data_IF_229347178742
#
_entry.id   IF_229347178742
#
_cell.length_a   1.000
_cell.length_b   1.000
_cell.length_c   1.000
_cell.angle_alpha   90.00
_cell.angle_beta   90.00
_cell.angle_gamma   90.00
#
_symmetry.space_group_name_H-M   'P 1'
#
loop_
_entity.id
_entity.type
_entity.pdbx_description
1 polymer ?
#
# COMPACT_ATOMS: atom_id res chain seq x y z
N UNK A 1 -10.62 0.64 13.55
CA UNK A 1 -10.40 1.80 12.80
C UNK A 1 -12.34 1.96 12.87
N UNK A 2 -12.79 0.90 12.37
CA UNK A 2 -13.97 0.79 12.20
C UNK A 2 -15.16 1.11 13.41
N UNK A 3 -14.40 1.39 14.58
CA UNK A 3 -15.23 1.79 15.94
C UNK A 3 -15.26 3.36 16.08
N UNK A 4 -14.70 4.21 15.23
CA UNK A 4 -14.89 5.61 15.47
C UNK A 4 -14.34 6.35 16.45
N UNK A 5 -13.32 5.47 16.83
CA UNK A 5 -12.31 5.94 18.27
C UNK A 5 -11.20 6.23 18.14
N UNK A 6 -9.75 6.73 18.95
CA UNK A 6 -8.79 7.23 19.17
C UNK A 6 -8.50 5.52 18.64
N UNK A 7 -6.87 5.65 18.49
CA UNK A 7 -6.44 4.66 18.18
C UNK A 7 -4.57 4.52 18.24
N UNK A 8 -3.91 3.98 18.42
CA UNK A 8 -2.47 3.94 18.71
C UNK A 8 -2.09 2.63 17.60
N UNK A 9 -0.76 3.08 16.58
CA UNK A 9 -0.24 2.23 16.11
C UNK A 9 1.45 2.29 16.28
N UNK A 10 2.40 0.89 16.10
CA UNK A 10 3.41 1.00 16.19
C UNK A 10 3.74 1.83 14.50
N UNK A 11 4.83 2.36 14.91
CA UNK A 11 6.03 3.02 14.03
C UNK A 11 7.10 1.81 13.58
N UNK A 12 6.76 1.49 12.49
CA UNK A 12 7.88 0.52 11.69
C UNK A 12 9.44 1.64 11.27
N UNK A 13 9.97 0.70 11.58
CA UNK A 13 11.29 1.61 10.79
C UNK A 13 12.62 0.03 9.71
N UNK A 14 12.06 0.32 8.89
CA UNK A 14 12.90 -0.37 7.52
C UNK A 14 14.34 -0.67 8.13
N UNK A 15 15.27 0.46 8.43
CA UNK A 15 16.65 -0.18 8.68
C UNK A 15 16.81 -0.62 9.56
N UNK A 16 15.98 -0.80 11.05
CA UNK A 16 15.84 -1.48 11.98
C UNK A 16 15.01 -2.79 11.96
N UNK A 17 14.31 -2.96 10.84
CA UNK A 17 13.34 -4.55 11.08
C UNK A 17 12.30 -4.27 12.31
N UNK A 18 12.47 -3.79 12.70
CA UNK A 18 11.43 -3.45 14.23
C UNK A 18 10.57 -2.58 14.38
N UNK A 19 9.32 -2.61 15.19
CA UNK A 19 8.27 -0.92 16.10
C UNK A 19 9.31 -0.60 16.66
N UNK A 20 9.44 0.80 16.44
CA UNK A 20 10.74 1.63 17.36
C UNK A 20 9.91 2.49 17.98
N UNK A 21 8.69 2.80 17.92
CA UNK A 21 7.58 3.70 18.65
C UNK A 21 6.29 3.44 18.53
N UNK A 22 5.46 3.85 19.33
CA UNK A 22 3.76 4.07 19.20
C UNK A 22 3.47 5.48 18.67
N UNK A 23 2.86 5.34 18.19
CA UNK A 23 2.03 6.72 18.03
C UNK A 23 0.44 7.05 18.01
N UNK A 24 -0.10 7.66 18.86
CA UNK A 24 -1.70 7.38 18.95
C UNK A 24 -2.06 8.59 18.08
N UNK A 25 -3.36 8.50 17.46
CA UNK A 25 -4.23 9.05 16.68
C UNK A 25 -5.50 9.27 16.87
N UNK A 26 -5.74 10.49 17.76
CA UNK A 26 -7.03 10.88 17.60
C UNK A 26 -8.02 10.51 17.18
N UNK A 27 -9.69 10.53 17.34
CA UNK A 27 -10.52 10.21 15.97
C UNK A 27 -10.54 11.49 15.35
N UNK A 28 -10.37 10.84 13.97
CA UNK A 28 -10.33 11.87 12.99
C UNK A 28 -11.84 11.72 11.97
N UNK A 29 -12.27 12.60 11.58
CA UNK A 29 -13.30 12.89 9.98
C UNK A 29 -12.65 11.87 9.09
N UNK A 30 -11.67 12.05 8.93
CA UNK A 30 -10.73 11.41 7.44
C UNK A 30 -9.22 10.33 8.04
N UNK A 31 -9.42 9.25 7.32
CA UNK A 31 -8.39 8.51 7.69
C UNK A 31 -8.19 8.10 6.64
N UNK A 32 -6.65 8.29 6.14
CA UNK A 32 -6.62 7.69 4.76
C UNK A 32 -5.32 6.79 4.86
N UNK A 33 -5.47 5.37 4.54
CA UNK A 33 -4.52 4.09 5.00
C UNK A 33 -4.14 3.88 2.96
N UNK A 34 -3.12 4.41 2.95
CA UNK A 34 -1.77 4.10 2.30
C UNK A 34 -0.95 2.90 1.61
N UNK A 35 -0.86 1.68 0.58
CA UNK A 35 -0.17 1.24 0.62
C UNK A 35 -0.78 -0.13 -0.14
N UNK A 36 0.18 -0.98 -0.71
CA UNK A 36 -0.09 -1.66 -2.02
C UNK A 36 -0.57 -2.88 -1.28
N UNK A 37 -0.32 -3.54 0.17
CA UNK A 37 -1.59 -4.28 0.62
C UNK A 37 -2.89 -3.97 1.56
N UNK A 38 -3.13 -2.67 1.29
CA UNK A 38 -3.67 -2.05 2.47
C UNK A 38 -5.21 -3.14 2.65
N UNK A 39 -5.67 -3.59 0.89
CA UNK A 39 -7.10 -4.14 1.01
C UNK A 39 -7.02 -5.86 1.15
N UNK A 40 -6.01 -6.35 2.01
CA UNK A 40 -5.87 -7.65 2.35
C UNK A 40 -6.69 -8.02 3.09
N UNK A 41 -7.83 -8.93 2.79
CA UNK A 41 -8.89 -9.67 2.52
C UNK A 41 -8.90 -9.71 4.40
N UNK A 42 -7.10 -10.11 5.28
CA UNK A 42 -7.26 -10.19 6.38
C UNK A 42 -7.85 -9.21 7.00
N UNK A 43 -8.07 -8.28 6.75
CA UNK A 43 -8.17 -7.10 7.48
C UNK A 43 -10.12 -6.55 7.48
N UNK A 44 -10.24 -7.86 6.86
CA UNK A 44 -11.85 -7.76 6.43
C UNK A 44 -12.55 -6.46 5.26
N UNK A 45 -13.65 -5.81 5.68
CA UNK A 45 -13.98 -4.64 4.90
C UNK A 45 -13.83 -3.37 5.83
N UNK A 46 -12.85 -2.55 5.91
CA UNK A 46 -12.98 -1.59 7.21
C UNK A 46 -12.82 -0.15 6.07
N UNK A 47 -12.94 -0.15 5.28
CA UNK A 47 -12.90 1.11 3.89
C UNK A 47 -14.35 1.72 3.76
N UNK A 48 -14.68 2.89 3.96
CA UNK A 48 -15.69 3.72 3.25
C UNK A 48 -15.67 3.76 1.94
N UNK A 49 -14.12 3.69 1.48
CA UNK A 49 -14.11 4.17 0.05
C UNK A 49 -12.43 3.47 -0.36
N UNK A 50 -12.15 2.90 -1.68
CA UNK A 50 -11.21 1.94 -1.86
C UNK A 50 -10.84 2.87 -3.23
N UNK A 51 -9.56 3.01 -3.08
CA UNK A 51 -8.83 3.57 -4.36
C UNK A 51 -8.36 2.79 -5.24
N UNK A 52 -7.94 2.27 -6.40
CA UNK A 52 -6.54 1.53 -6.66
C UNK A 52 -5.93 2.76 -7.82
N UNK A 53 -4.67 2.88 -7.47
CA UNK A 53 -3.98 3.85 -8.71
C UNK A 53 -2.92 3.07 -9.62
N UNK A 54 -3.05 3.02 -10.44
CA UNK A 54 -2.22 2.38 -11.65
C UNK A 54 -1.67 3.02 -12.52
N UNK A 55 -0.29 2.71 -13.16
CA UNK A 55 0.32 3.90 -13.92
C UNK A 55 0.69 2.55 -15.23
N UNK A 56 1.32 2.96 -16.34
CA UNK A 56 1.66 1.90 -17.69
C UNK A 56 3.08 1.54 -17.09
N UNK A 57 3.17 0.36 -17.28
CA UNK A 57 4.73 -0.46 -16.89
C UNK A 57 5.95 -0.06 -17.13
N UNK A 58 6.27 1.06 -18.35
CA UNK A 58 7.19 1.67 -18.30
C UNK A 58 7.86 2.54 -17.87
N UNK A 59 6.48 3.76 -17.36
CA UNK A 59 6.37 4.86 -16.56
C UNK A 59 6.86 4.44 -15.10
N UNK A 60 6.06 3.72 -14.57
CA UNK A 60 6.53 3.07 -13.43
C UNK A 60 7.76 2.21 -13.13
N UNK A 61 8.39 1.56 -14.18
CA UNK A 61 9.32 1.23 -14.56
C UNK A 61 10.63 2.35 -14.00
N UNK A 62 10.56 3.25 -14.85
CA UNK A 62 11.38 4.88 -15.28
C UNK A 62 11.90 4.99 -14.16
N UNK A 63 10.31 5.53 -13.19
CA UNK A 63 10.50 6.09 -12.25
C UNK A 63 10.85 5.66 -11.11
N UNK A 64 10.87 4.31 -10.82
CA UNK A 64 11.30 3.33 -9.67
C UNK A 64 12.77 3.32 -10.09
N UNK A 65 13.32 3.53 -11.30
CA UNK A 65 14.70 3.43 -11.35
C UNK A 65 15.36 4.85 -11.33
N UNK A 66 14.69 5.83 -11.44
CA UNK A 66 15.16 6.99 -11.06
C UNK A 66 15.11 7.47 -9.54
N UNK A 67 14.37 6.73 -8.74
CA UNK A 67 14.15 6.98 -6.74
C UNK A 67 15.42 6.34 -6.46
N UNK A 68 15.33 4.85 -7.09
CA UNK A 68 16.34 3.68 -5.97
C UNK A 68 17.19 3.60 -6.85
N UNK A 69 17.56 3.97 -7.91
CA UNK A 69 18.91 3.01 -8.22
C UNK A 69 18.61 1.67 -9.30
N UNK A 70 19.78 1.80 -10.10
CA UNK A 70 19.52 0.34 -10.78
C UNK A 70 19.60 -0.83 -9.75
N UNK A 71 20.40 -1.22 -8.81
CA UNK A 71 20.53 -2.05 -8.08
C UNK A 71 19.49 -2.58 -7.74
N UNK A 72 18.31 -1.22 -6.81
CA UNK A 72 17.19 -1.92 -6.19
C UNK A 72 16.20 -2.09 -7.43
N UNK A 73 16.11 -1.49 -9.03
CA UNK A 73 15.21 -1.27 -9.93
C UNK A 73 14.76 -2.78 -10.43
N UNK A 74 16.09 -2.94 -10.35
CA UNK A 74 16.31 -4.72 -10.37
C UNK A 74 15.60 -5.60 -9.70
N UNK A 75 15.35 -5.30 -8.23
CA UNK A 75 14.84 -6.11 -7.74
C UNK A 75 13.05 -6.11 -7.45
N UNK A 76 12.43 -4.51 -7.94
CA UNK A 76 11.59 -4.44 -8.54
C UNK A 76 10.83 -5.15 -9.22
N UNK A 77 11.55 -4.81 -10.59
CA UNK A 77 11.23 -6.01 -11.52
C UNK A 77 11.13 -7.46 -11.39
N UNK A 78 12.26 -8.05 -10.84
CA UNK A 78 12.14 -9.67 -10.67
C UNK A 78 11.55 -9.94 -9.11
N UNK A 79 11.14 -9.21 -8.22
CA UNK A 79 10.45 -9.57 -7.04
C UNK A 79 9.27 -9.04 -6.55
N UNK A 80 9.08 -7.36 -6.43
CA UNK A 80 8.34 -6.91 -5.59
C UNK A 80 6.99 -6.41 -6.64
N UNK A 81 7.42 -6.49 -8.02
CA UNK A 81 6.23 -6.17 -8.93
C UNK A 81 5.25 -7.22 -9.51
N UNK A 82 6.00 -8.51 -9.39
CA UNK A 82 5.81 -9.72 -9.27
C UNK A 82 4.74 -10.13 -8.06
N UNK A 83 5.23 -10.30 -6.78
CA UNK A 83 4.71 -10.73 -5.89
C UNK A 83 3.47 -9.11 -5.64
N UNK A 84 3.51 -8.24 -5.79
CA UNK A 84 1.82 -7.26 -6.08
C UNK A 84 1.32 -7.70 -7.20
N UNK A 85 1.50 -7.77 -8.46
CA UNK A 85 0.87 -8.60 -9.82
C UNK A 85 -0.03 -9.65 -8.84
N UNK A 86 0.87 -10.47 -8.50
CA UNK A 86 -0.13 -11.87 -8.08
C UNK A 86 -1.04 -11.96 -6.55
N UNK A 87 -0.75 -10.55 -6.09
CA UNK A 87 -1.55 -10.14 -4.99
C UNK A 87 -2.89 -9.65 -5.52
N UNK A 88 -2.65 -8.59 -6.45
CA UNK A 88 -3.80 -8.03 -7.35
C UNK A 88 -4.85 -8.76 -7.50
N UNK A 89 -4.17 -10.20 -8.93
CA UNK A 89 -5.12 -11.44 -9.07
C UNK A 89 -5.57 -12.23 -7.78
N UNK A 90 -4.78 -12.64 -7.20
CA UNK A 90 -5.51 -13.39 -6.31
C UNK A 90 -6.64 -12.94 -5.60
N UNK A 91 -6.66 -11.28 -4.90
CA UNK A 91 -7.64 -11.22 -4.08
C UNK A 91 -8.69 -10.01 -5.12
N UNK A 92 -8.59 -10.09 -6.16
CA UNK A 92 -9.20 -9.25 -7.37
C UNK A 92 -8.93 -8.21 -6.64
N UNK A 93 -7.92 -7.43 -6.27
CA UNK A 93 -7.69 -5.90 -5.58
C UNK A 93 -8.20 -4.60 -6.26
N UNK A 94 -8.09 -4.78 -7.64
CA UNK A 94 -8.66 -3.97 -9.12
C UNK A 94 -10.18 -3.45 -8.98
N UNK A 95 -10.81 -4.73 -8.97
CA UNK A 95 -12.09 -4.90 -9.30
C UNK A 95 -13.11 -4.90 -7.63
N UNK A 96 -12.74 -4.52 -6.89
CA UNK A 96 -12.58 -4.29 -5.64
C UNK A 96 -12.85 -3.25 -5.12
N UNK A 97 -11.91 -2.09 -5.99
CA UNK A 97 -12.29 -0.81 -5.71
C UNK A 97 -13.12 0.11 -6.36
N UNK A 98 -13.59 1.01 -5.50
CA UNK A 98 -14.46 1.90 -5.33
C UNK A 98 -13.71 3.00 -7.12
N UNK A 99 -12.20 3.11 -7.08
CA UNK A 99 -12.17 4.58 -7.86
C UNK A 99 -10.94 3.67 -8.41
N UNK A 100 -10.78 3.73 -9.77
CA UNK A 100 -9.69 3.89 -10.21
C UNK A 100 -8.78 4.58 -10.75
N UNK A 101 -7.48 5.05 -10.40
CA UNK A 101 -7.26 6.01 -10.94
C UNK A 101 -5.66 6.21 -12.26
N UNK A 102 -5.46 6.33 -13.14
CA UNK A 102 -4.60 6.51 -14.17
C UNK A 102 -3.55 7.39 -14.34
N UNK A 103 -2.27 6.90 -14.22
CA UNK A 103 -1.12 7.87 -13.87
C UNK A 103 -0.53 8.18 -14.95
#
# INVERSE_FOLDING_TARGET
>A
LQLGGDFSYGIYDCSQGRIVAQKHVPKKQLNIIEGVYSMHPKFGDPYTLKAFMTIDPNTQSERIKQRNGAKMHRRFLEEWIPLENKYFATYNIVQRADLILSL
#
